data_IF_743178131629
#
_entry.id   IF_743178131629
#
_cell.length_a   1.000
_cell.length_b   1.000
_cell.length_c   1.000
_cell.angle_alpha   90.00
_cell.angle_beta   90.00
_cell.angle_gamma   90.00
#
_symmetry.space_group_name_H-M   'P 1'
#
loop_
_entity.id
_entity.type
_entity.pdbx_description
1 polymer ?
#
# COMPACT_ATOMS: atom_id res chain seq x y z
N UNK A 1 20.58 7.66 0.17
CA UNK A 1 19.48 6.98 0.84
C UNK A 1 18.14 7.81 0.69
N UNK A 2 17.37 7.79 0.04
CA UNK A 2 15.86 8.90 0.55
C UNK A 2 15.33 8.77 1.50
N UNK A 3 15.54 9.58 2.38
CA UNK A 3 14.98 9.53 3.93
C UNK A 3 13.65 8.74 4.26
N UNK A 4 13.21 8.42 3.21
CA UNK A 4 11.49 8.05 3.31
C UNK A 4 11.64 6.39 3.50
N UNK A 5 12.51 5.93 2.53
CA UNK A 5 13.29 4.26 2.64
C UNK A 5 13.82 3.59 4.10
N UNK A 6 12.89 3.29 4.93
CA UNK A 6 13.19 2.57 6.06
C UNK A 6 13.59 1.06 6.23
N UNK A 7 13.20 0.79 5.02
CA UNK A 7 14.22 -0.70 4.23
C UNK A 7 15.23 -0.67 3.78
N UNK A 8 15.84 -2.12 4.33
CA UNK A 8 17.32 -2.22 2.95
C UNK A 8 16.83 -2.71 1.74
N UNK A 9 17.13 -2.07 0.41
CA UNK A 9 16.55 -2.89 -0.79
C UNK A 9 17.67 -3.54 -1.37
N UNK A 10 17.05 -4.58 -1.76
CA UNK A 10 17.93 -5.51 -2.55
C UNK A 10 17.60 -5.45 -4.28
N UNK A 11 18.10 -4.67 -5.12
CA UNK A 11 17.66 -4.88 -6.64
C UNK A 11 18.16 -5.94 -7.27
N UNK A 12 17.32 -7.05 -7.76
CA UNK A 12 17.86 -8.41 -8.21
C UNK A 12 18.19 -7.94 -9.50
N UNK A 13 18.55 -9.21 -11.15
CA UNK A 13 18.73 -8.86 -12.01
C UNK A 13 17.29 -9.35 -12.80
N UNK A 14 17.01 -8.49 -13.30
CA UNK A 14 15.14 -8.43 -14.42
C UNK A 14 14.82 -7.22 -14.31
N UNK A 15 14.55 -6.71 -15.62
CA UNK A 15 13.67 -5.71 -15.95
C UNK A 15 12.09 -6.20 -16.24
N UNK A 16 11.12 -5.18 -15.08
CA UNK A 16 9.90 -5.40 -15.59
C UNK A 16 9.44 -5.39 -16.91
N UNK A 17 9.15 -6.06 -18.15
CA UNK A 17 8.73 -6.66 -19.17
C UNK A 17 7.57 -6.18 -19.60
N UNK A 18 6.71 -7.02 -18.87
CA UNK A 18 5.35 -6.60 -19.23
C UNK A 18 4.90 -6.66 -17.53
N UNK A 19 3.46 -5.77 -17.55
CA UNK A 19 2.62 -5.94 -15.93
C UNK A 19 1.05 -5.68 -16.89
N UNK A 20 0.48 -6.99 -16.64
CA UNK A 20 -1.00 -7.00 -17.38
C UNK A 20 -2.42 -6.18 -16.29
N UNK A 21 -2.10 -5.85 -15.42
CA UNK A 21 -2.61 -4.99 -14.51
C UNK A 21 -1.98 -3.54 -14.64
N UNK A 22 -0.69 -3.13 -15.37
CA UNK A 22 -0.86 -1.85 -15.50
C UNK A 22 -1.64 -0.44 -15.61
N UNK A 23 -2.86 -0.77 -16.99
CA UNK A 23 -3.60 -0.13 -17.31
C UNK A 23 -4.67 0.00 -16.15
N UNK A 24 -5.80 -0.83 -15.71
CA UNK A 24 -5.96 -1.36 -14.23
C UNK A 24 -5.04 -0.21 -13.32
N UNK A 25 -4.58 -0.47 -12.55
CA UNK A 25 -3.60 0.39 -11.62
C UNK A 25 -3.76 1.65 -11.68
N UNK A 26 -3.41 2.30 -13.18
CA UNK A 26 -3.38 3.69 -13.53
C UNK A 26 -4.79 4.37 -13.48
N UNK A 27 -6.05 3.69 -13.88
CA UNK A 27 -7.30 3.62 -13.95
C UNK A 27 -7.80 3.95 -11.99
N UNK A 28 -7.41 3.37 -11.50
CA UNK A 28 -7.94 3.69 -9.67
C UNK A 28 -6.69 4.97 -9.31
N UNK A 29 -5.60 4.55 -9.41
CA UNK A 29 -4.31 5.61 -9.48
C UNK A 29 -5.30 6.87 -9.54
N UNK A 30 -5.87 6.96 -10.92
CA UNK A 30 -6.19 8.54 -11.70
C UNK A 30 -7.54 9.36 -10.53
N UNK A 31 -8.49 8.02 -10.41
CA UNK A 31 -9.30 8.38 -9.31
C UNK A 31 -9.06 8.45 -8.32
N UNK A 32 -8.04 7.79 -7.49
CA UNK A 32 -7.25 8.42 -6.38
C UNK A 32 -6.89 10.00 -5.93
N UNK A 33 -6.27 9.82 -6.93
CA UNK A 33 -5.62 11.45 -7.40
C UNK A 33 -6.72 12.72 -7.07
N UNK A 34 -7.19 12.21 -8.36
CA UNK A 34 -8.85 13.04 -8.67
C UNK A 34 -9.37 13.10 -6.75
N UNK A 35 -9.64 12.07 -6.10
CA UNK A 35 -9.95 12.68 -4.94
C UNK A 35 -9.15 12.82 -4.00
N UNK A 36 -7.82 13.42 -4.06
CA UNK A 36 -6.49 13.85 -3.30
C UNK A 36 -6.17 12.88 -2.22
N UNK A 37 -6.54 11.38 -2.57
CA UNK A 37 -6.17 10.36 -1.38
C UNK A 37 -4.51 9.86 -1.89
N UNK A 38 -4.10 9.82 -2.72
CA UNK A 38 -2.85 9.56 -3.08
C UNK A 38 -2.60 11.03 -3.74
N UNK A 39 -0.48 11.27 -4.18
CA UNK A 39 -0.53 12.85 -4.33
C UNK A 39 0.87 12.29 -4.32
N UNK A 40 0.83 13.81 -4.63
CA UNK A 40 2.40 14.85 -3.72
C UNK A 40 2.28 16.19 -2.78
N UNK A 41 3.26 16.07 -1.93
CA UNK A 41 2.65 17.20 -1.05
C UNK A 41 3.37 18.21 -1.46
N UNK A 42 3.39 19.56 -0.82
CA UNK A 42 3.96 20.87 -1.20
C UNK A 42 5.46 21.04 -1.61
N UNK A 43 6.15 19.68 -0.93
CA UNK A 43 7.27 19.94 -0.72
C UNK A 43 7.98 18.67 -2.01
N UNK A 44 7.00 18.18 -2.48
CA UNK A 44 7.32 17.39 -3.78
C UNK A 44 7.06 15.62 -3.38
N UNK A 45 6.75 15.57 -1.98
CA UNK A 45 7.01 14.07 -1.42
C UNK A 45 5.79 13.74 -1.62
N UNK A 46 5.80 12.53 -2.58
CA UNK A 46 4.84 11.78 -2.96
C UNK A 46 4.17 10.72 -1.94
N UNK A 47 2.59 10.82 -1.35
CA UNK A 47 2.23 9.79 -0.50
C UNK A 47 1.58 9.19 -1.17
N UNK A 48 0.70 7.48 -0.94
CA UNK A 48 0.34 6.40 -1.29
C UNK A 48 0.90 5.98 -2.43
N UNK A 49 -0.04 4.95 -2.41
CA UNK A 49 0.59 3.66 -3.24
C UNK A 49 -0.50 2.54 -3.74
N UNK A 50 0.02 1.85 -4.97
CA UNK A 50 -0.96 0.76 -4.64
C UNK A 50 0.27 -0.42 -5.18
N UNK A 51 -0.63 -1.71 -4.79
CA UNK A 51 -0.11 -3.19 -5.37
C UNK A 51 -1.17 -3.76 -5.88
N UNK A 52 -0.44 -4.99 -6.92
CA UNK A 52 -1.51 -5.84 -7.43
C UNK A 52 -0.84 -7.35 -7.30
N UNK A 53 -1.29 -8.53 -6.85
CA UNK A 53 -0.12 -9.56 -6.91
C UNK A 53 -0.05 -10.10 -8.53
N UNK A 54 1.13 -10.68 -8.31
CA UNK A 54 1.35 -11.57 -9.79
C UNK A 54 1.28 -12.83 -9.78
N UNK A 55 -0.45 -12.65 -10.21
CA UNK A 55 -1.07 -14.07 -10.45
C UNK A 55 -1.46 -14.88 -9.23
N UNK A 56 -0.81 -16.33 -9.39
CA UNK A 56 -0.98 -16.87 -7.99
C UNK A 56 0.44 -16.88 -7.03
N UNK A 57 1.37 -16.33 -7.54
CA UNK A 57 2.18 -16.38 -6.52
C UNK A 57 2.30 -15.10 -5.10
N UNK A 58 3.55 -15.08 -4.96
CA UNK A 58 3.63 -14.30 -3.70
C UNK A 58 4.10 -13.08 -3.91
N UNK A 59 4.89 -13.03 -5.10
CA UNK A 59 4.84 -11.60 -5.57
C UNK A 59 4.36 -10.95 -6.11
N UNK A 60 4.33 -9.44 -5.92
CA UNK A 60 3.59 -8.40 -6.48
C UNK A 60 4.14 -7.16 -7.01
N UNK A 61 3.82 -6.81 -7.98
CA UNK A 61 3.62 -5.40 -7.99
C UNK A 61 2.98 -3.89 -7.32
N UNK A 62 4.29 -3.12 -7.17
CA UNK A 62 4.00 -2.06 -6.53
C UNK A 62 4.47 -0.47 -7.25
N UNK A 63 3.42 0.11 -6.88
CA UNK A 63 4.21 1.78 -7.08
C UNK A 63 5.77 2.14 -6.74
N UNK A 64 6.55 2.71 -7.57
CA UNK A 64 7.79 2.53 -6.88
C UNK A 64 8.07 3.99 -5.87
N UNK A 65 9.12 4.32 -4.98
CA UNK A 65 9.13 5.20 -4.11
C UNK A 65 9.13 6.87 -5.13
N UNK A 66 8.22 7.83 -4.24
CA UNK A 66 8.16 9.01 -4.84
C UNK A 66 7.19 9.43 -6.11
N UNK A 67 6.41 8.10 -6.48
CA UNK A 67 5.65 8.42 -7.49
C UNK A 67 4.35 8.88 -7.37
N UNK A 68 3.93 8.83 -6.06
CA UNK A 68 2.20 9.31 -6.15
C UNK A 68 1.56 10.15 -6.79
N UNK A 69 2.48 11.50 -7.05
CA UNK A 69 2.29 13.02 -7.79
C UNK A 69 2.29 12.76 -9.43
N UNK A 70 2.88 11.28 -9.80
CA UNK A 70 2.88 10.91 -11.44
C UNK A 70 1.12 10.70 -11.51
N UNK A 71 0.89 11.57 -12.47
CA UNK A 71 -0.45 11.45 -13.12
C UNK A 71 -0.20 9.63 -14.06
N UNK A 72 0.06 9.24 -14.64
CA UNK A 72 0.09 7.99 -15.50
C UNK A 72 1.76 7.61 -15.24
N UNK A 73 1.89 6.09 -14.69
CA UNK A 73 2.99 5.08 -14.72
C UNK A 73 3.49 4.36 -15.66
N UNK A 74 4.26 4.33 -15.81
CA UNK A 74 5.12 3.10 -17.15
C UNK A 74 5.54 2.29 -15.99
N UNK A 75 6.26 1.07 -16.69
CA UNK A 75 6.70 -0.50 -16.18
C UNK A 75 7.58 0.44 -14.89
N UNK A 76 8.79 1.36 -15.91
CA UNK A 76 9.37 1.79 -15.51
C UNK A 76 9.28 2.58 -13.74
N UNK A 77 8.32 2.95 -13.30
CA UNK A 77 7.49 3.79 -12.24
C UNK A 77 6.79 2.63 -11.49
N UNK A 78 6.90 1.43 -11.50
CA UNK A 78 6.75 0.26 -10.64
C UNK A 78 7.54 -0.64 -10.84
N UNK A 79 7.77 -1.35 -9.48
CA UNK A 79 8.72 -2.31 -8.79
C UNK A 79 8.37 -3.75 -8.47
N UNK A 80 8.62 -4.76 -8.43
CA UNK A 80 8.32 -6.09 -8.43
C UNK A 80 9.13 -6.57 -7.51
N UNK A 81 8.02 -7.13 -6.31
CA UNK A 81 8.45 -7.52 -5.27
C UNK A 81 8.47 -8.92 -5.23
N UNK A 82 9.77 -9.60 -5.19
CA UNK A 82 9.93 -11.02 -5.53
C UNK A 82 10.41 -12.07 -4.33
N UNK A 83 10.81 -11.03 -3.13
CA UNK A 83 10.93 -11.61 -1.87
C UNK A 83 11.24 -10.48 -0.66
N UNK A 84 10.73 -10.88 0.62
CA UNK A 84 11.19 -9.77 1.46
C UNK A 84 11.35 -10.84 3.10
N UNK A 85 11.97 -10.10 4.17
CA UNK A 85 12.47 -10.30 5.23
C UNK A 85 11.81 -9.75 6.53
N UNK A 86 10.87 -9.69 7.11
CA UNK A 86 10.40 -9.25 7.71
C UNK A 86 11.67 -8.55 9.15
N UNK A 87 11.86 -9.71 9.74
CA UNK A 87 13.61 -9.64 10.97
C UNK A 87 14.35 -8.75 10.49
N UNK A 88 14.88 -8.73 8.66
CA UNK A 88 15.94 -8.18 8.43
C UNK A 88 15.29 -6.98 7.95
N UNK A 89 14.55 -6.90 7.78
CA UNK A 89 13.84 -5.33 7.22
C UNK A 89 14.54 -5.43 5.79
N UNK A 90 13.95 -6.46 4.88
CA UNK A 90 14.67 -6.23 3.59
C UNK A 90 13.54 -6.80 2.15
N UNK A 91 13.71 -5.53 1.31
CA UNK A 91 13.44 -6.43 0.23
C UNK A 91 13.73 -6.59 -0.99
N UNK A 92 13.85 -7.19 -1.43
CA UNK A 92 14.18 -7.96 -3.00
C UNK A 92 12.90 -7.98 -4.32
N UNK A 93 13.68 -7.05 -5.48
CA UNK A 93 12.65 -6.63 -6.16
C UNK A 93 13.49 -6.21 -7.67
N UNK A 94 12.95 -6.35 -8.49
CA UNK A 94 12.74 -6.47 -9.97
C UNK A 94 12.34 -4.95 -10.43
N UNK A 95 13.05 -4.36 -11.08
CA UNK A 95 12.41 -3.28 -11.86
C UNK A 95 13.74 -1.68 -11.79
N UNK A 96 13.23 -0.83 -12.21
CA UNK A 96 14.13 0.38 -12.12
C UNK A 96 14.48 1.41 -11.51
N UNK A 97 12.84 1.18 -10.81
CA UNK A 97 12.75 2.17 -9.31
C UNK A 97 12.65 0.75 -8.22
N UNK A 98 13.06 1.96 -7.06
CA UNK A 98 12.61 1.26 -5.97
C UNK A 98 11.34 1.39 -5.79
N UNK A 99 10.77 0.12 -4.61
CA UNK A 99 9.47 -0.21 -4.26
C UNK A 99 9.08 0.68 -3.28
N UNK A 100 8.02 0.98 -2.77
CA UNK A 100 7.44 1.95 -1.94
C UNK A 100 7.51 1.68 -0.68
N UNK A 101 7.99 2.41 0.00
CA UNK A 101 8.57 2.72 1.87
C UNK A 101 7.63 1.70 2.09
N UNK A 102 6.21 1.33 1.94
CA UNK A 102 5.11 0.92 2.50
C UNK A 102 5.33 -0.64 1.80
N UNK A 103 6.06 -1.52 1.14
CA UNK A 103 6.24 -2.49 0.30
C UNK A 103 5.98 -4.04 1.70
N UNK A 104 6.76 -3.60 2.59
CA UNK A 104 6.69 -4.84 3.64
C UNK A 104 5.19 -4.51 4.44
N UNK A 105 4.16 -3.55 4.80
CA UNK A 105 3.31 -3.46 4.92
C UNK A 105 2.47 -4.04 4.02
N UNK A 106 2.53 -4.39 2.96
CA UNK A 106 2.15 -4.77 1.65
C UNK A 106 1.96 -5.79 1.84
N UNK A 107 3.43 -6.38 1.60
CA UNK A 107 3.75 -7.80 1.49
C UNK A 107 3.05 -8.45 3.02
N UNK A 108 3.30 -8.22 4.78
CA UNK A 108 2.38 -8.54 5.58
C UNK A 108 1.25 -9.04 5.05
N UNK A 109 0.05 -8.06 4.07
CA UNK A 109 -1.00 -8.16 3.72
C UNK A 109 -1.24 -9.53 2.97
N UNK A 110 -0.45 -9.35 1.92
CA UNK A 110 -0.53 -10.75 1.14
C UNK A 110 0.12 -11.98 2.33
N UNK A 111 0.65 -11.75 2.87
CA UNK A 111 1.23 -13.25 3.40
C UNK A 111 0.53 -13.77 4.00
N UNK A 112 -0.88 -12.68 4.99
CA UNK A 112 -1.74 -13.00 5.95
C UNK A 112 -3.22 -13.55 5.59
N UNK A 113 -3.18 -13.22 4.20
CA UNK A 113 -4.26 -12.97 3.27
C UNK A 113 -4.15 -13.93 1.86
N UNK A 114 -4.17 -14.82 1.81
CA UNK A 114 -4.20 -15.15 0.11
C UNK A 114 -5.22 -14.88 -1.13
N UNK A 115 -6.26 -14.55 0.04
CA UNK A 115 -7.44 -14.13 -1.24
C UNK A 115 -7.30 -12.46 -1.51
N UNK A 116 -6.36 -12.17 -0.84
CA UNK A 116 -6.01 -10.42 -1.36
C UNK A 116 -5.12 -10.36 -2.77
N UNK A 117 -5.46 -9.72 -3.80
CA UNK A 117 -5.26 -9.66 -5.20
C UNK A 117 -4.41 -8.05 -5.08
N UNK A 118 -5.13 -7.01 -4.46
CA UNK A 118 -4.47 -5.46 -4.66
C UNK A 118 -4.56 -5.08 -2.92
N UNK A 119 -4.04 -4.32 -3.18
CA UNK A 119 -3.81 -3.36 -1.76
C UNK A 119 -3.66 -1.91 -2.27
N UNK A 120 -4.28 -1.14 -1.33
CA UNK A 120 -4.92 0.47 -1.98
C UNK A 120 -4.13 1.01 -0.64
N UNK A 121 -3.30 1.81 -0.38
CA UNK A 121 -2.78 2.75 0.90
C UNK A 121 -2.46 4.16 0.24
N UNK A 122 -3.99 4.68 0.75
CA UNK A 122 -4.04 6.06 0.94
C UNK A 122 -4.19 6.97 1.88
N UNK A 123 -4.10 8.95 2.02
CA UNK A 123 -3.64 9.42 3.15
C UNK A 123 -4.80 10.47 3.29
N UNK A 124 -6.05 9.81 3.81
CA UNK A 124 -7.27 11.23 4.38
C UNK A 124 -7.53 11.17 5.77
N UNK A 125 -6.99 12.19 6.02
CA UNK A 125 -6.43 12.61 7.55
C UNK A 125 -8.19 12.68 8.50
N UNK A 126 -9.10 13.09 7.45
CA UNK A 126 -10.69 13.24 7.81
C UNK A 126 -11.23 11.90 8.15
N UNK A 127 -10.89 10.71 7.11
CA UNK A 127 -11.59 9.71 7.10
C UNK A 127 -10.57 8.62 8.47
N UNK A 128 -8.79 8.90 8.52
CA UNK A 128 -8.43 8.33 9.33
C UNK A 128 -9.02 8.73 10.83
N UNK A 129 -9.07 10.15 10.95
CA UNK A 129 -9.25 10.75 12.45
C UNK A 129 -11.15 9.91 12.66
N UNK A 130 -11.70 9.68 11.51
CA UNK A 130 -13.84 9.11 12.10
C UNK A 130 -13.57 7.93 12.54
N UNK A 131 -12.30 7.04 12.05
CA UNK A 131 -12.21 5.41 11.92
C UNK A 131 -11.37 4.50 12.84
N UNK A 132 -10.32 5.87 13.38
CA UNK A 132 -9.58 5.49 14.34
C UNK A 132 -10.00 4.75 15.14
N UNK A 133 -9.97 3.88 15.38
CA UNK A 133 -10.17 2.40 16.79
C UNK A 133 -11.38 2.08 16.26
N UNK A 134 -12.43 2.52 15.36
CA UNK A 134 -13.22 1.98 15.44
C UNK A 134 -13.07 1.12 13.81
N UNK A 135 -12.27 0.98 13.13
CA UNK A 135 -11.98 -0.15 12.00
C UNK A 135 -10.37 -0.61 12.86
N UNK A 136 -9.74 -1.95 12.53
CA UNK A 136 -8.76 -2.49 12.41
C UNK A 136 -7.70 -1.37 12.47
N UNK A 137 -6.80 -1.38 13.97
CA UNK A 137 -5.98 0.02 13.81
C UNK A 137 -4.35 -0.51 14.40
N UNK A 138 -3.97 -0.09 13.87
CA UNK A 138 -1.81 -0.11 14.19
C UNK A 138 -2.18 0.47 15.61
N UNK A 139 -0.54 -0.04 16.10
CA UNK A 139 -0.62 0.73 17.23
C UNK A 139 0.29 2.06 16.94
N UNK A 140 -0.33 3.33 17.67
CA UNK A 140 0.11 4.59 17.44
C UNK A 140 1.60 4.96 17.89
N UNK A 141 2.51 3.53 18.38
CA UNK A 141 3.84 3.74 18.42
C UNK A 141 4.54 3.34 17.82
N UNK A 142 3.80 2.27 16.11
CA UNK A 142 4.77 2.00 15.19
C UNK A 142 5.01 2.63 14.33
N UNK A 143 5.90 3.14 13.65
CA UNK A 143 6.22 3.64 12.54
C UNK A 143 5.91 2.92 11.12
N UNK A 144 5.58 4.00 10.06
CA UNK A 144 5.64 2.85 8.62
C UNK A 144 6.88 2.63 8.15
N UNK A 145 6.89 1.57 7.57
CA UNK A 145 8.38 1.11 6.86
C UNK A 145 8.64 0.40 7.42
N UNK A 146 8.77 -0.19 8.52
CA UNK A 146 9.50 -0.32 9.72
C UNK A 146 9.37 -2.23 9.76
N UNK A 147 9.70 -3.10 10.18
CA UNK A 147 9.36 -4.10 10.73
C UNK A 147 8.14 -4.51 11.97
N UNK A 148 8.39 -3.56 12.50
CA UNK A 148 6.75 -3.28 13.98
C UNK A 148 5.90 -3.37 13.18
N UNK A 149 5.92 -2.52 12.13
CA UNK A 149 4.42 -2.36 11.19
C UNK A 149 4.07 -3.30 10.45
N UNK A 150 5.20 -4.07 9.85
CA UNK A 150 4.77 -5.73 8.96
C UNK A 150 4.00 -6.82 10.21
N UNK A 151 4.91 -6.47 11.64
CA UNK A 151 4.21 -7.51 12.39
C UNK A 151 2.98 -7.13 13.12
N UNK A 152 2.59 -5.89 13.19
CA UNK A 152 1.44 -4.95 13.75
C UNK A 152 0.32 -5.99 12.47
N UNK A 153 1.04 -5.19 11.85
CA UNK A 153 -0.19 -5.92 10.39
C UNK A 153 -0.78 -7.56 10.54
N UNK A 154 0.58 -8.16 10.39
CA UNK A 154 -0.02 -9.77 9.98
C UNK A 154 -0.79 -9.58 11.81
N UNK A 155 -0.43 -9.30 13.27
CA UNK A 155 -0.76 -9.35 14.41
C UNK A 155 -3.05 -9.05 14.05
N UNK A 156 -3.45 -7.73 13.32
CA UNK A 156 -4.15 -7.39 12.91
C UNK A 156 -5.33 -8.39 12.55
N UNK A 157 -4.43 -9.68 11.54
CA UNK A 157 -4.98 -10.43 11.24
C UNK A 157 -6.07 -11.52 12.28
N UNK A 158 -4.84 -11.69 12.98
CA UNK A 158 -5.30 -12.65 14.38
C UNK A 158 -6.16 -12.10 15.61
N UNK A 159 -5.91 -10.88 15.64
CA UNK A 159 -6.86 -10.63 16.44
C UNK A 159 -8.11 -9.35 16.53
N UNK A 160 -8.12 -9.11 14.83
CA UNK A 160 -9.15 -8.52 14.78
C UNK A 160 -10.20 -8.93 13.92
N UNK A 161 -10.85 -8.39 12.86
CA UNK A 161 -11.97 -9.07 12.14
C UNK A 161 -11.67 -8.32 10.57
N UNK A 162 -10.15 -7.89 10.32
CA UNK A 162 -9.89 -7.34 9.47
C UNK A 162 -9.84 -7.84 8.17
N UNK A 163 -9.60 -9.40 8.28
CA UNK A 163 -10.10 -9.96 7.16
C UNK A 163 -11.33 -10.26 6.41
N UNK A 164 -12.22 -9.47 7.29
CA UNK A 164 -13.55 -9.76 6.86
C UNK A 164 -14.11 -7.54 6.34
N UNK A 165 -13.16 -7.00 7.06
CA UNK A 165 -14.02 -5.20 7.03
C UNK A 165 -12.72 -5.12 6.06
N UNK A 166 -11.18 -5.88 6.03
CA UNK A 166 -10.72 -5.31 4.70
C UNK A 166 -9.67 -3.95 4.33
N UNK A 167 -10.00 -3.15 5.46
CA UNK A 167 -9.84 -2.17 5.96
C UNK A 167 -8.09 -2.02 6.93
N UNK A 168 -7.79 -1.07 7.37
CA UNK A 168 -6.70 -1.06 8.47
C UNK A 168 -6.09 0.36 8.78
N UNK A 169 -6.50 0.99 9.47
CA UNK A 169 -5.88 2.36 10.15
C UNK A 169 -4.74 2.26 10.32
N UNK A 170 -3.61 3.32 9.86
CA UNK A 170 -2.18 2.85 10.86
C UNK A 170 -2.63 4.39 11.58
N UNK A 171 -2.57 4.18 12.76
CA UNK A 171 -2.00 4.90 14.09
C UNK A 171 -1.04 5.64 14.07
N UNK A 172 0.11 5.48 13.89
CA UNK A 172 1.32 5.85 13.88
C UNK A 172 1.83 6.27 12.50
N UNK A 173 0.51 6.17 12.03
CA UNK A 173 1.02 7.56 10.14
C UNK A 173 -0.17 8.11 9.83
N UNK A 174 -0.07 9.46 10.29
CA UNK A 174 -1.34 10.10 10.33
C UNK A 174 -1.92 10.49 8.94
N UNK A 175 -3.11 10.42 8.83
CA UNK A 175 -3.98 10.42 7.37
C UNK A 175 -3.83 8.75 6.87
N UNK A 176 -2.54 7.55 7.22
CA UNK A 176 -2.88 6.72 6.55
C UNK A 176 -3.56 5.70 6.80
N UNK A 177 -4.11 4.98 5.71
CA UNK A 177 -4.91 4.14 5.51
C UNK A 177 -5.10 2.82 4.29
N UNK A 178 -5.13 2.08 5.18
CA UNK A 178 -4.69 0.76 3.75
C UNK A 178 -5.92 0.44 3.75
N UNK A 179 -6.79 -0.70 2.16
CA UNK A 179 -7.43 -1.14 2.13
C UNK A 179 -6.86 -2.75 0.98
N UNK A 180 -7.80 -3.74 1.21
CA UNK A 180 -7.53 -4.69 -0.11
C UNK A 180 -8.70 -5.48 -0.40
N UNK A 181 -8.52 -6.21 -1.07
CA UNK A 181 -9.27 -6.87 -2.23
C UNK A 181 -8.52 -7.92 -2.96
N UNK A 182 -9.27 -8.92 -3.46
CA UNK A 182 -9.37 -9.77 -4.80
C UNK A 182 -8.20 -9.14 -5.49
N UNK A 183 -9.01 -7.76 -6.19
CA UNK A 183 -8.33 -6.79 -6.91
C UNK A 183 -8.76 -5.12 -6.65
N UNK A 184 -8.41 -4.62 -7.51
CA UNK A 184 -8.32 -2.94 -7.28
C UNK A 184 -9.69 -2.61 -7.15
N UNK A 185 -10.43 -2.91 -7.73
CA UNK A 185 -12.42 -2.83 -7.58
C UNK A 185 -12.73 -2.66 -6.16
N UNK A 186 -12.25 -4.29 -5.66
CA UNK A 186 -13.14 -4.24 -4.56
C UNK A 186 -11.82 -3.21 -3.65
N UNK A 187 -10.70 -3.27 -2.85
CA UNK A 187 -9.65 -2.51 -2.57
C UNK A 187 -10.70 -0.84 -2.56
N UNK A 188 -10.62 -0.42 -3.43
CA UNK A 188 -11.38 0.94 -3.71
C UNK A 188 -12.48 1.15 -3.43
N UNK A 189 -13.58 0.20 -3.50
CA UNK A 189 -14.76 0.05 -3.07
C UNK A 189 -14.98 0.02 -2.06
N UNK A 190 -14.09 -0.71 -0.82
CA UNK A 190 -14.01 -0.38 0.70
C UNK A 190 -14.20 1.04 1.01
N UNK A 191 -13.16 1.39 0.47
CA UNK A 191 -12.51 2.49 0.43
C UNK A 191 -13.51 3.78 0.56
N UNK A 192 -14.23 3.25 -0.76
CA UNK A 192 -15.15 4.83 -0.97
C UNK A 192 -16.85 4.81 -0.18
N UNK A 193 -16.82 3.20 0.19
CA UNK A 193 -17.42 2.78 1.18
C UNK A 193 -17.45 3.75 2.51
N UNK A 194 -16.00 3.70 2.99
CA UNK A 194 -16.06 4.19 4.21
C UNK A 194 -15.78 5.56 4.42
N UNK A 195 -15.44 6.13 3.33
CA UNK A 195 -15.40 8.02 3.18
C UNK A 195 -17.39 8.63 2.74
N UNK A 196 -18.08 7.73 2.49
CA UNK A 196 -19.83 7.83 2.13
C UNK A 196 -20.01 8.09 3.69
N UNK A 197 -19.69 7.28 4.37
CA UNK A 197 -20.58 7.55 6.03
C UNK A 197 -19.75 8.32 6.64
N UNK A 198 -19.14 9.38 6.50
CA UNK A 198 -18.65 10.59 7.11
C UNK A 198 -18.87 11.33 6.36
N UNK A 199 -19.29 11.57 4.80
CA UNK A 199 -19.46 12.77 4.40
C UNK A 199 -21.03 13.42 4.59
N UNK A 200 -20.97 14.29 5.13
CA UNK A 200 -22.46 14.78 5.31
C UNK A 200 -23.14 15.22 3.51
N UNK A 201 -24.06 14.41 3.76
CA UNK A 201 -24.68 15.10 2.29
C UNK A 201 -24.56 16.54 1.68
#
# INVERSE_FOLDING_TARGET
>A
MSEYIKFSCERVAGEITSFGGLAELNAYRRKLLDLRLIGADPTGVGFGNLSVRDGATKNFYITGSATGGIQELTLTHCAKVVAWDFERNRVRYEGSVMPSSESLTHAAIYQSDATAGAVVHCHCSRLWAAILNEAPTTSNAVEYGTPEMAYEMTQLFTRTNVQIRKIVVMAGHEGGILTFGKDLEEAFAILMRQREKISPE
#
